data_IF_981143906781
#
_entry.id   IF_981143906781
#
_cell.length_a   1.000
_cell.length_b   1.000
_cell.length_c   1.000
_cell.angle_alpha   90.00
_cell.angle_beta   90.00
_cell.angle_gamma   90.00
#
_symmetry.space_group_name_H-M   'P 1'
#
loop_
_entity.id
_entity.type
_entity.pdbx_description
1 polymer ?
#
# COMPACT_ATOMS: atom_id res chain seq x y z
N UNK A 1 -23.30 9.26 -6.43
CA UNK A 1 -23.19 8.99 -5.41
C UNK A 1 -21.31 8.85 -4.76
N UNK A 2 -20.81 9.71 -4.01
CA UNK A 2 -19.73 9.66 -3.38
C UNK A 2 -19.61 8.50 -2.43
N UNK A 3 -18.75 7.37 -2.44
CA UNK A 3 -18.51 6.17 -1.48
C UNK A 3 -17.77 6.73 -0.40
N UNK A 4 -17.64 6.97 0.75
CA UNK A 4 -17.67 7.55 1.94
C UNK A 4 -15.99 6.62 2.34
N UNK A 5 -15.01 6.26 1.32
CA UNK A 5 -14.10 5.48 1.93
C UNK A 5 -13.55 5.59 2.86
N UNK A 6 -13.52 4.78 3.80
CA UNK A 6 -12.79 4.75 5.15
C UNK A 6 -11.72 4.34 5.23
N UNK A 7 -10.69 5.40 5.66
CA UNK A 7 -9.33 4.84 5.29
C UNK A 7 -9.00 3.42 6.59
N UNK A 8 -8.57 2.51 5.54
CA UNK A 8 -8.47 1.70 6.30
C UNK A 8 -7.51 1.34 7.58
N UNK A 9 -6.54 2.11 7.66
CA UNK A 9 -5.55 2.18 8.76
C UNK A 9 -6.52 3.19 9.79
N UNK A 10 -6.91 3.92 9.84
CA UNK A 10 -7.70 4.83 10.93
C UNK A 10 -8.92 4.01 11.19
N UNK A 11 -9.72 3.11 10.52
CA UNK A 11 -10.14 1.63 10.90
C UNK A 11 -9.38 0.47 12.12
N UNK A 12 -8.26 0.63 11.46
CA UNK A 12 -7.87 -0.46 12.09
C UNK A 12 -6.90 -0.14 13.12
N UNK A 13 -6.75 1.05 13.89
CA UNK A 13 -6.48 1.90 14.73
C UNK A 13 -4.01 2.09 14.49
N UNK A 14 -3.65 1.83 13.35
CA UNK A 14 -2.48 1.95 12.57
C UNK A 14 -2.48 3.34 12.99
N UNK A 15 -1.34 3.64 13.22
CA UNK A 15 -0.91 5.01 13.56
C UNK A 15 1.16 4.96 12.57
N UNK A 16 1.41 4.01 12.21
CA UNK A 16 2.54 4.37 11.79
C UNK A 16 2.64 2.98 10.64
N UNK A 17 2.80 3.20 9.62
CA UNK A 17 3.34 1.97 8.18
C UNK A 17 3.96 2.19 7.59
N UNK A 18 5.48 0.92 7.86
CA UNK A 18 6.07 0.21 7.75
C UNK A 18 6.16 -0.08 6.34
N UNK A 19 7.59 -0.27 5.85
CA UNK A 19 7.72 -0.24 4.57
C UNK A 19 7.82 -2.02 4.25
N UNK A 20 8.37 -2.66 5.61
CA UNK A 20 8.35 -3.99 6.05
C UNK A 20 7.05 -4.60 5.65
N UNK A 21 5.92 -3.75 5.99
CA UNK A 21 4.45 -4.73 6.30
C UNK A 21 3.92 -5.03 4.98
N UNK A 22 4.53 -5.48 4.40
CA UNK A 22 4.42 -6.30 2.35
C UNK A 22 3.04 -6.74 2.74
N UNK A 23 2.09 -7.29 3.32
CA UNK A 23 0.97 -7.89 3.38
C UNK A 23 -0.09 -7.12 3.65
N UNK A 24 0.00 -5.94 3.76
CA UNK A 24 -0.62 -4.43 4.54
C UNK A 24 -0.84 -3.82 3.04
N UNK A 25 1.01 -3.58 2.69
CA UNK A 25 0.99 -2.98 1.26
C UNK A 25 0.76 -3.54 0.19
N UNK A 26 0.46 -4.83 -0.06
CA UNK A 26 -0.34 -5.68 -1.82
C UNK A 26 -1.43 -5.33 -1.41
N UNK A 27 -2.38 -5.03 -0.15
CA UNK A 27 -3.68 -4.95 -0.23
C UNK A 27 -3.90 -3.00 -1.12
N UNK A 28 -2.83 -2.49 -1.38
CA UNK A 28 -2.90 -1.22 -2.09
C UNK A 28 -2.73 -0.78 -3.44
N UNK A 29 -1.67 -2.11 -3.76
CA UNK A 29 -1.78 -2.65 -5.52
C UNK A 29 -2.76 -3.31 -6.20
N UNK A 30 -3.10 -2.69 -7.55
CA UNK A 30 -3.38 -3.60 -8.27
C UNK A 30 -2.89 -4.83 -8.74
N UNK A 31 -2.98 -5.89 -9.30
CA UNK A 31 -2.54 -7.25 -9.70
C UNK A 31 -1.29 -6.75 -10.70
N UNK A 32 -1.56 -5.69 -11.38
CA UNK A 32 -0.03 -5.44 -12.15
C UNK A 32 0.53 -4.89 -11.50
N UNK A 33 0.27 -4.70 -10.39
CA UNK A 33 1.73 -3.80 -9.36
C UNK A 33 1.59 -2.19 -9.58
N UNK A 34 0.24 -2.08 -9.93
CA UNK A 34 0.02 -0.32 -10.11
C UNK A 34 -0.16 0.08 -8.71
N UNK A 35 0.23 1.10 -8.08
CA UNK A 35 -0.53 1.88 -6.85
C UNK A 35 -1.41 2.45 -7.26
N UNK A 36 -2.63 2.23 -6.22
CA UNK A 36 -4.20 2.41 -6.32
C UNK A 36 -4.01 3.89 -5.47
N UNK A 37 -3.41 4.34 -3.78
CA UNK A 37 -3.90 5.66 -3.75
C UNK A 37 -2.74 5.47 -2.33
N UNK A 38 -2.54 6.69 -1.62
CA UNK A 38 -2.45 6.69 -0.52
C UNK A 38 -0.82 6.74 0.11
N UNK A 39 -0.12 5.53 -0.06
CA UNK A 39 0.92 5.04 0.84
C UNK A 39 1.94 5.12 -0.02
N UNK A 40 2.36 6.20 -0.88
CA UNK A 40 3.00 6.24 -1.88
C UNK A 40 4.47 6.27 -1.22
N UNK A 41 5.40 6.57 0.41
CA UNK A 41 6.51 6.44 0.42
C UNK A 41 6.64 5.08 1.35
N UNK A 42 5.72 4.63 1.74
CA UNK A 42 6.37 2.81 2.21
C UNK A 42 5.83 2.15 1.02
N UNK A 43 5.05 1.98 0.30
CA UNK A 43 5.27 1.22 -0.93
C UNK A 43 6.35 1.56 -1.74
N UNK A 44 6.91 2.54 -1.61
CA UNK A 44 8.51 3.26 -2.58
C UNK A 44 9.75 2.76 -1.86
N UNK A 45 9.60 2.91 -0.98
CA UNK A 45 10.73 2.21 0.21
C UNK A 45 10.61 0.83 -0.01
N UNK A 46 9.60 -0.07 0.35
CA UNK A 46 9.81 -1.38 0.22
C UNK A 46 10.23 -2.02 -1.30
N UNK A 47 9.35 -1.37 -2.27
CA UNK A 47 10.24 -1.52 -3.81
C UNK A 47 11.59 -1.16 -4.05
N UNK A 48 12.20 -0.22 -3.74
CA UNK A 48 14.02 -0.14 -3.95
C UNK A 48 14.40 -0.93 -2.76
N UNK A 49 13.48 -1.46 -1.52
CA UNK A 49 14.37 -2.77 -0.87
C UNK A 49 14.13 -3.88 -1.88
N UNK A 50 13.54 -4.62 -2.57
CA UNK A 50 13.09 -5.40 -3.20
C UNK A 50 12.10 -6.23 -3.06
N UNK A 51 11.37 -5.29 -1.40
CA UNK A 51 10.83 -6.45 -1.15
C UNK A 51 8.83 -6.32 -1.97
N UNK A 52 8.74 -5.32 -2.69
CA UNK A 52 7.72 -5.07 -3.45
C UNK A 52 7.85 -5.15 -5.19
N UNK A 53 7.36 -5.56 -5.72
CA UNK A 53 7.50 -5.52 -7.45
C UNK A 53 6.94 -4.15 -7.81
N UNK A 54 7.95 -3.73 -8.85
CA UNK A 54 7.29 -2.36 -9.80
C UNK A 54 5.99 -2.79 -10.50
N UNK A 55 6.36 -3.94 -11.30
CA UNK A 55 5.54 -4.71 -11.87
C UNK A 55 5.32 -5.61 -12.13
N UNK A 56 3.78 -6.02 -12.05
CA UNK A 56 4.01 -7.48 -11.73
C UNK A 56 3.47 -8.20 -13.90
N UNK A 57 3.58 -9.20 -13.18
CA UNK A 57 3.14 -9.98 -14.93
C UNK A 57 2.03 -10.57 -14.88
#
# INVERSE_FOLDING_TARGET
MKKNTQCYFTTNNVKQIDYKDVDILKKFLTPHARMITGERTAIKRSRFMGLLPFVAK
#
